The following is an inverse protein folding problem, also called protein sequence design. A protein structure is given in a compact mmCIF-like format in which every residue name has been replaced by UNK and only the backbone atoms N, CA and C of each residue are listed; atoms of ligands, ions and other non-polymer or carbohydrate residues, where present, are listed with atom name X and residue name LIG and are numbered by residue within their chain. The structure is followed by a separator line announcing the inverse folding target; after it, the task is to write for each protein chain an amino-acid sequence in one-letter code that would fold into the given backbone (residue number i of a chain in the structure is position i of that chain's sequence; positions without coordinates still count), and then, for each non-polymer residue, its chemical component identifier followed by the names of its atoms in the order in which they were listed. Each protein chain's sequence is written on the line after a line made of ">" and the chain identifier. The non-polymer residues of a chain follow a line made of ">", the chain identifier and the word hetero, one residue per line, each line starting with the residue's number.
data_IF_035436218064
#
_entry.id   IF_035436218064
#
_cell.length_a   1.000
_cell.length_b   1.000
_cell.length_c   1.000
_cell.angle_alpha   90.00
_cell.angle_beta   90.00
_cell.angle_gamma   90.00
#
_symmetry.space_group_name_H-M   'P 1'
#
loop_
_entity.id
_entity.type
_entity.pdbx_description
1 polymer ?
#
# COMPACT_ATOMS: atom_id res chain seq x y z
N UNK A 1 24.12 21.06 -0.09
CA UNK A 1 22.48 20.80 -0.21
C UNK A 1 22.10 19.79 0.48
N UNK A 2 21.59 19.46 1.62
CA UNK A 2 20.07 18.37 2.01
C UNK A 2 20.21 17.42 0.83
N UNK A 3 19.59 16.62 1.06
CA UNK A 3 18.99 15.44 -0.08
C UNK A 3 17.39 15.93 0.13
N UNK A 4 16.54 16.80 -0.93
CA UNK A 4 14.79 16.50 -0.40
C UNK A 4 14.32 15.11 -0.02
N UNK A 5 13.66 15.31 1.22
CA UNK A 5 12.97 14.54 1.99
C UNK A 5 11.11 14.47 1.90
N UNK A 6 10.77 13.53 2.30
CA UNK A 6 9.27 13.72 2.47
C UNK A 6 8.57 14.71 3.54
N UNK A 7 9.47 14.84 4.75
CA UNK A 7 9.11 15.32 6.15
C UNK A 7 7.54 16.74 6.19
N UNK A 8 8.19 17.49 5.45
CA UNK A 8 7.04 18.48 5.23
C UNK A 8 5.92 18.24 3.69
N UNK A 9 6.08 17.06 3.27
CA UNK A 9 4.99 16.38 2.80
C UNK A 9 3.67 15.51 2.86
N UNK A 10 3.55 15.31 4.53
CA UNK A 10 2.98 14.36 4.83
C UNK A 10 1.15 15.00 4.45
N UNK A 11 0.43 14.09 3.85
CA UNK A 11 -0.93 14.28 3.60
C UNK A 11 -1.73 13.24 4.60
N UNK A 12 -3.20 13.94 4.53
CA UNK A 12 -4.21 13.06 5.17
C UNK A 12 -4.38 11.63 4.80
N UNK A 13 -4.55 10.92 5.03
CA UNK A 13 -5.44 9.92 4.32
C UNK A 13 -6.75 9.44 4.74
N UNK A 14 -7.62 10.41 3.62
CA UNK A 14 -8.90 10.53 3.49
C UNK A 14 -9.46 11.02 5.18
N UNK A 15 -11.20 10.83 5.59
CA UNK A 15 -11.02 11.25 6.91
C UNK A 15 -10.53 10.29 8.48
N UNK A 16 -9.36 9.44 8.32
CA UNK A 16 -9.18 8.48 9.31
C UNK A 16 -8.62 9.42 10.26
N UNK A 17 -8.07 10.30 10.08
CA UNK A 17 -7.13 11.28 10.95
C UNK A 17 -5.83 10.54 11.06
N UNK A 18 -5.38 9.64 10.36
CA UNK A 18 -4.03 9.53 9.75
C UNK A 18 -3.12 10.66 8.97
N UNK A 19 -2.28 10.17 9.00
CA UNK A 19 -0.90 11.17 8.20
C UNK A 19 -0.18 10.08 7.77
N UNK A 20 0.15 10.53 6.14
CA UNK A 20 0.67 9.70 5.12
C UNK A 20 1.70 10.17 4.46
N UNK A 21 3.14 9.62 4.41
CA UNK A 21 3.90 10.34 3.54
C UNK A 21 3.33 10.15 1.85
N UNK A 22 3.36 10.70 1.14
CA UNK A 22 2.80 10.71 -0.11
C UNK A 22 3.73 9.42 -0.71
N UNK A 23 4.92 8.74 -0.24
CA UNK A 23 4.97 7.39 -0.78
C UNK A 23 5.05 6.59 -0.01
N UNK A 24 5.06 5.29 -0.30
CA UNK A 24 4.49 4.22 0.81
C UNK A 24 5.41 3.20 0.05
N UNK A 25 6.17 2.77 1.32
CA UNK A 25 7.16 1.32 1.05
C UNK A 25 6.44 -0.13 0.74
N UNK A 26 6.04 -0.15 -0.06
CA UNK A 26 5.77 -2.19 -0.41
C UNK A 26 6.91 -2.69 -0.38
N UNK A 27 6.13 -3.85 0.55
CA UNK A 27 6.83 -4.95 1.01
C UNK A 27 7.38 -6.27 0.59
N UNK A 28 6.22 -6.63 -0.94
CA UNK A 28 6.23 -7.99 -1.67
C UNK A 28 7.93 -8.59 -1.76
N UNK A 29 8.79 -7.96 -1.72
CA UNK A 29 10.23 -8.37 -1.96
C UNK A 29 10.77 -8.56 -0.91
N UNK A 30 9.77 -8.38 0.37
CA UNK A 30 10.73 -8.53 1.45
C UNK A 30 10.52 -10.03 2.05
N UNK A 31 9.39 -10.83 1.51
CA UNK A 31 9.13 -11.54 1.96
C UNK A 31 8.45 -13.08 0.67
N UNK A 32 8.49 -12.58 -0.80
CA UNK A 32 8.20 -13.38 -1.78
C UNK A 32 8.63 -13.16 -2.87
N UNK A 33 9.00 -14.14 -3.78
CA UNK A 33 9.68 -13.87 -4.89
C UNK A 33 9.55 -15.17 -5.60
N UNK A 34 8.17 -15.48 -5.31
CA UNK A 34 7.48 -16.55 -6.40
C UNK A 34 6.00 -16.03 -6.63
N UNK A 35 5.69 -15.94 -7.95
CA UNK A 35 4.40 -15.84 -8.52
C UNK A 35 4.29 -14.05 -8.39
N UNK A 36 5.66 -13.10 -8.31
CA UNK A 36 5.81 -11.93 -8.37
C UNK A 36 5.48 -11.15 -9.92
N UNK A 37 5.05 -10.32 -10.10
CA UNK A 37 4.90 -9.78 -11.73
C UNK A 37 5.76 -8.33 -11.90
N UNK A 38 7.30 -8.72 -11.53
CA UNK A 38 8.51 -8.07 -11.81
C UNK A 38 8.72 -8.27 -13.51
N UNK A 39 9.44 -7.13 -13.83
CA UNK A 39 10.47 -7.97 -15.30
C UNK A 39 11.73 -8.50 -14.93
N UNK A 40 12.26 -8.17 -13.70
CA UNK A 40 13.31 -9.03 -13.52
C UNK A 40 13.55 -9.61 -12.07
N UNK A 41 13.76 -10.91 -12.18
CA UNK A 41 14.19 -11.52 -10.68
C UNK A 41 14.69 -10.86 -10.04
N UNK A 42 14.44 -11.19 -8.57
CA UNK A 42 15.11 -10.39 -7.30
C UNK A 42 15.49 -11.47 -6.40
N UNK A 43 16.54 -10.98 -5.29
CA UNK A 43 16.41 -12.30 -4.45
C UNK A 43 15.90 -11.22 -2.73
N UNK A 44 15.39 -11.91 -2.27
CA UNK A 44 14.63 -11.42 -0.67
C UNK A 44 15.71 -11.12 0.27
N UNK A 45 16.13 -9.45 0.21
CA UNK A 45 17.34 -9.05 1.15
C UNK A 45 16.84 -9.91 2.71
N UNK A 46 18.13 -10.07 3.12
CA UNK A 46 18.11 -10.57 4.31
C UNK A 46 18.10 -9.56 5.43
N UNK A 47 18.26 -9.83 6.97
CA UNK A 47 17.25 -8.82 7.53
C UNK A 47 18.28 -7.80 7.82
N UNK A 48 19.66 -7.61 7.62
CA UNK A 48 20.07 -6.33 7.71
C UNK A 48 19.87 -5.40 6.69
N UNK A 49 20.11 -5.84 5.45
CA UNK A 49 19.82 -5.35 3.98
C UNK A 49 18.24 -4.82 4.32
N UNK A 50 17.40 -5.29 4.74
CA UNK A 50 15.96 -4.85 5.15
C UNK A 50 15.64 -3.84 6.24
N UNK A 51 16.76 -4.37 7.25
CA UNK A 51 16.93 -3.02 8.33
C UNK A 51 16.99 -1.41 8.05
N UNK A 52 18.74 -1.90 7.04
CA UNK A 52 18.98 -0.49 6.71
C UNK A 52 17.81 0.06 5.51
N UNK A 53 17.28 -0.69 4.76
CA UNK A 53 16.29 -0.42 3.67
C UNK A 53 15.10 0.96 4.72
N UNK A 54 14.61 0.09 5.82
CA UNK A 54 13.35 1.00 6.40
C UNK A 54 14.59 1.67 7.48
N UNK A 55 15.40 1.81 7.69
CA UNK A 55 15.82 2.91 8.24
C UNK A 55 15.95 4.55 7.17
N UNK A 56 16.33 4.08 5.91
CA UNK A 56 16.54 4.87 4.93
C UNK A 56 15.26 5.55 4.89
N UNK A 57 14.27 4.34 4.31
CA UNK A 57 13.01 4.94 4.02
C UNK A 57 12.24 5.80 5.23
N UNK A 58 12.81 5.98 6.61
CA UNK A 58 12.19 6.75 7.69
C UNK A 58 12.98 8.26 7.35
N UNK A 59 14.56 8.25 7.33
CA UNK A 59 15.28 9.20 7.45
C UNK A 59 15.06 10.33 5.91
N UNK A 60 14.50 9.01 4.68
CA UNK A 60 13.70 10.29 3.67
C UNK A 60 12.36 10.61 4.19
N UNK A 61 11.30 10.84 5.31
CA UNK A 61 10.41 10.93 6.11
C UNK A 61 9.23 10.27 5.19
N UNK A 62 9.33 8.87 4.55
CA UNK A 62 8.56 7.84 4.67
C UNK A 62 8.17 7.49 6.43
N UNK A 63 6.97 7.02 5.87
CA UNK A 63 6.26 6.79 7.80
C UNK A 63 5.21 5.52 6.92
N UNK A 64 5.02 5.59 5.77
CA UNK A 64 3.83 4.62 5.09
C UNK A 64 4.31 3.27 4.73
N UNK A 65 4.24 1.94 5.45
CA UNK A 65 4.56 0.47 5.22
C UNK A 65 3.31 -0.42 4.20
N UNK A 66 3.42 -1.05 3.30
CA UNK A 66 2.31 -1.90 3.01
C UNK A 66 2.69 -3.35 2.65
N UNK A 67 2.18 -3.79 3.19
CA UNK A 67 2.16 -5.24 3.55
C UNK A 67 1.02 -6.30 3.69
N UNK A 68 1.16 -7.69 3.03
CA UNK A 68 0.26 -8.66 3.28
C UNK A 68 0.38 -9.81 3.59
N UNK A 69 -0.39 -10.78 3.79
CA UNK A 69 -0.06 -12.05 4.32
C UNK A 69 0.48 -12.89 3.09
N UNK A 70 -0.43 -12.54 1.83
CA UNK A 70 -0.25 -13.27 0.62
C UNK A 70 1.33 -12.73 0.02
N UNK A 71 2.13 -12.10 0.92
CA UNK A 71 3.75 -11.40 0.88
C UNK A 71 4.59 -12.35 1.09
N UNK A 72 4.18 -13.72 1.48
CA UNK A 72 5.25 -14.80 2.08
C UNK A 72 5.62 -14.43 3.46
N UNK A 73 6.66 -14.34 3.71
CA UNK A 73 7.11 -14.19 5.05
C UNK A 73 7.47 -12.67 5.48
N UNK A 74 6.76 -11.64 4.76
CA UNK A 74 7.08 -9.97 4.69
C UNK A 74 5.92 -9.47 6.17
N UNK A 75 5.38 -10.03 6.74
CA UNK A 75 4.57 -9.56 8.14
C UNK A 75 5.37 -10.32 9.08
N UNK A 76 5.69 -11.48 9.14
CA UNK A 76 6.47 -11.90 10.41
C UNK A 76 8.32 -11.43 10.22
N UNK A 77 8.25 -11.25 8.99
CA UNK A 77 9.55 -9.91 9.44
C UNK A 77 9.32 -9.14 9.72
N UNK A 78 8.53 -8.22 9.20
CA UNK A 78 8.53 -7.05 9.94
C UNK A 78 8.00 -6.42 11.05
N UNK A 79 7.21 -7.44 12.15
CA UNK A 79 7.36 -7.48 13.90
C UNK A 79 8.56 -7.08 13.64
N UNK A 80 9.61 -8.22 14.18
CA UNK A 80 11.25 -8.00 14.37
C UNK A 80 11.85 -6.73 13.72
N UNK A 81 11.54 -6.31 12.78
CA UNK A 81 12.32 -5.14 12.21
C UNK A 81 11.64 -3.96 12.70
N UNK A 82 10.19 -3.94 12.77
CA UNK A 82 9.84 -2.63 13.19
C UNK A 82 10.19 -2.56 14.96
N UNK A 83 10.40 -3.52 15.68
CA UNK A 83 10.60 -3.32 17.40
C UNK A 83 11.54 -2.19 17.96
N UNK A 84 10.92 -1.35 18.31
CA UNK A 84 11.86 0.25 19.13
C UNK A 84 11.16 1.59 18.21
N UNK A 85 10.77 0.84 16.68
CA UNK A 85 10.12 1.70 15.72
C UNK A 85 8.41 1.99 15.38
N UNK A 86 8.09 0.95 15.70
CA UNK A 86 6.48 0.32 15.10
C UNK A 86 5.30 1.91 15.40
N UNK A 87 5.39 2.58 16.68
CA UNK A 87 4.82 3.84 16.47
C UNK A 87 4.75 4.90 15.27
N UNK A 88 6.29 5.01 14.65
CA UNK A 88 6.30 5.65 13.38
C UNK A 88 5.95 5.42 12.01
N UNK A 89 5.26 4.28 12.21
CA UNK A 89 4.59 3.31 10.79
C UNK A 89 3.23 3.56 11.21
N UNK A 90 3.11 4.36 9.95
CA UNK A 90 1.25 3.77 9.22
C UNK A 90 1.20 2.35 8.94
N UNK A 91 1.09 1.25 9.01
CA UNK A 91 1.31 -0.07 8.62
C UNK A 91 -0.25 -0.24 7.90
N UNK A 92 -0.24 -0.57 6.59
CA UNK A 92 -1.09 -0.88 5.91
C UNK A 92 -0.85 -3.07 5.77
N UNK A 93 -2.14 -3.62 6.02
CA UNK A 93 -1.83 -4.68 5.62
C UNK A 93 -3.78 -5.66 4.83
N UNK A 94 -3.77 -6.55 4.34
CA UNK A 94 -4.60 -7.27 3.66
C UNK A 94 -5.16 -8.21 4.58
N UNK A 95 -6.49 -8.75 4.03
CA UNK A 95 -6.97 -10.17 4.22
C UNK A 95 -7.68 -10.58 3.04
N UNK A 96 -8.09 -12.12 2.65
CA UNK A 96 -8.49 -12.77 1.51
C UNK A 96 -7.57 -13.65 0.58
N UNK A 97 -6.61 -12.75 0.20
CA UNK A 97 -5.68 -13.66 -0.53
C UNK A 97 -4.22 -14.09 0.45
N UNK A 98 -4.70 -15.28 0.68
CA UNK A 98 -3.26 -16.38 1.11
C UNK A 98 -2.52 -17.00 -0.28
N UNK A 99 -1.28 -16.79 0.07
CA UNK A 99 -0.11 -17.56 -0.70
C UNK A 99 1.03 -18.75 0.36
N UNK A 100 0.56 -19.90 -0.37
CA UNK A 100 0.99 -21.43 0.14
C UNK A 100 1.56 -22.48 -0.60
N UNK A 101 2.50 -22.72 -1.55
CA UNK A 101 2.97 -23.76 -1.89
C UNK A 101 3.42 -23.02 -3.28
N UNK A 102 3.75 -21.95 -3.38
CA UNK A 102 3.64 -20.74 -4.93
C UNK A 102 2.30 -20.73 -5.19
N UNK A 103 0.98 -20.98 -4.74
CA UNK A 103 0.03 -20.98 -5.54
C UNK A 103 -0.93 -19.66 -4.22
N UNK A 104 -1.90 -18.80 -4.86
CA UNK A 104 -2.80 -17.80 -4.01
C UNK A 104 -3.90 -18.36 -4.20
N UNK A 105 -4.42 -18.51 -2.82
CA UNK A 105 -6.39 -18.93 -2.59
C UNK A 105 -7.32 -17.85 -2.33
N UNK A 106 -8.29 -17.49 -2.11
CA UNK A 106 -9.13 -16.78 -1.43
C UNK A 106 -9.55 -16.83 -0.85
N UNK A 107 -9.93 -16.71 0.63
CA UNK A 107 -11.41 -17.01 1.67
C UNK A 107 -11.41 -15.77 2.07
N UNK A 108 -12.54 -15.01 1.81
CA UNK A 108 -13.13 -14.00 2.26
C UNK A 108 -14.36 -14.02 3.03
N UNK A 109 -14.55 -15.40 4.27
CA UNK A 109 -15.18 -15.43 5.28
C UNK A 109 -15.02 -14.27 6.34
N UNK A 110 -16.02 -14.74 6.96
CA UNK A 110 -15.89 -13.93 8.64
C UNK A 110 -14.64 -14.21 9.35
N UNK A 111 -14.97 -15.84 9.10
CA UNK A 111 -14.02 -16.32 10.64
C UNK A 111 -12.64 -16.12 10.02
N UNK A 112 -12.41 -16.13 8.32
CA UNK A 112 -10.95 -16.16 8.02
C UNK A 112 -10.34 -14.89 8.46
N UNK A 113 -10.95 -14.05 7.77
CA UNK A 113 -10.79 -12.46 8.33
C UNK A 113 -10.54 -12.17 9.54
N UNK A 114 -11.07 -12.74 10.46
CA UNK A 114 -10.90 -12.28 12.19
C UNK A 114 -9.91 -13.21 12.31
N UNK A 115 -9.50 -14.62 11.62
CA UNK A 115 -8.37 -15.28 12.05
C UNK A 115 -7.10 -14.63 11.18
N UNK A 116 -6.89 -13.84 10.17
CA UNK A 116 -5.99 -13.77 9.74
C UNK A 116 -5.41 -11.92 10.06
N UNK A 117 -6.34 -11.31 10.34
CA UNK A 117 -6.21 -10.19 11.26
C UNK A 117 -5.53 -10.25 12.57
N UNK A 118 -6.15 -11.36 13.32
CA UNK A 118 -5.22 -11.80 14.51
C UNK A 118 -4.23 -12.29 14.52
N UNK A 119 -3.80 -13.10 12.94
CA UNK A 119 -2.08 -13.21 12.81
C UNK A 119 -1.58 -12.37 12.47
N UNK A 120 -1.58 -11.58 11.78
CA UNK A 120 -1.37 -10.24 11.19
C UNK A 120 -0.76 -9.59 12.65
N UNK A 121 -1.55 -9.18 13.63
CA UNK A 121 -1.39 -8.54 14.53
C UNK A 121 -0.39 -9.27 15.37
N UNK A 122 -0.51 -10.49 15.61
CA UNK A 122 0.70 -10.88 15.93
C UNK A 122 2.05 -11.14 15.36
N UNK A 123 1.98 -11.43 13.99
CA UNK A 123 3.19 -11.18 13.26
C UNK A 123 3.89 -10.51 13.38
N UNK A 124 3.41 -8.90 13.45
CA UNK A 124 3.61 -7.60 13.21
C UNK A 124 4.26 -7.19 14.73
N UNK A 125 3.70 -8.36 15.89
CA UNK A 125 3.89 -7.83 17.25
C UNK A 125 3.66 -6.31 17.69
N UNK A 126 2.36 -6.11 17.53
CA UNK A 126 1.28 -4.92 17.64
C UNK A 126 -0.08 -5.42 18.18
N UNK A 127 -0.63 -4.85 19.27
CA UNK A 127 -1.85 -4.47 19.23
C UNK A 127 -3.46 -3.58 18.00
N UNK A 128 -2.47 -3.19 17.13
CA UNK A 128 -3.46 -2.56 16.00
C UNK A 128 -2.70 -2.43 14.45
N UNK A 129 -3.43 -2.31 13.63
CA UNK A 129 -3.47 -2.42 12.68
C UNK A 129 -3.47 -0.83 11.71
N UNK A 130 -3.17 0.39 11.21
CA UNK A 130 -3.46 1.26 11.17
C UNK A 130 -4.72 1.25 9.97
N UNK A 131 -4.51 0.61 8.94
CA UNK A 131 -4.87 -0.16 8.19
C UNK A 131 -5.34 -1.76 7.10
N UNK A 132 -6.43 -2.37 7.17
CA UNK A 132 -6.39 -3.83 6.56
C UNK A 132 -7.46 -3.60 5.43
N UNK A 133 -6.75 -3.88 4.38
CA UNK A 133 -7.75 -3.98 2.95
C UNK A 133 -8.05 -5.60 2.38
N UNK A 134 -9.03 -5.73 1.66
CA UNK A 134 -9.99 -6.62 1.39
C UNK A 134 -8.64 -7.09 0.22
N UNK A 135 -8.08 -7.86 -0.39
CA UNK A 135 -6.85 -8.62 -1.21
C UNK A 135 -8.01 -9.18 -2.14
N UNK A 136 -8.44 -8.32 -3.39
CA UNK A 136 -9.23 -9.04 -4.18
C UNK A 136 -8.78 -9.73 -5.58
N UNK A 137 -9.47 -10.77 -5.88
CA UNK A 137 -9.18 -12.07 -6.58
C UNK A 137 -9.81 -11.29 -7.83
N UNK A 138 -10.14 -9.99 -7.96
CA UNK A 138 -11.40 -9.38 -9.08
C UNK A 138 -12.35 -9.29 -9.03
N UNK A 139 -13.03 -9.83 -8.80
CA UNK A 139 -14.55 -9.79 -8.44
C UNK A 139 -15.46 -8.79 -7.38
N UNK A 140 -14.36 -7.82 -7.01
CA UNK A 140 -14.27 -7.25 -6.34
C UNK A 140 -16.11 -6.81 -5.89
N UNK A 141 -17.08 -7.04 -6.17
CA UNK A 141 -18.49 -6.13 -5.84
C UNK A 141 -18.71 -7.55 -5.11
N UNK A 142 -19.28 -8.86 -5.68
CA UNK A 142 -19.13 -9.85 -5.41
C UNK A 142 -18.89 -10.52 -4.06
N UNK A 143 -17.18 -9.94 -3.76
CA UNK A 143 -16.28 -10.01 -2.47
C UNK A 143 -16.88 -8.95 -1.36
N UNK A 144 -17.57 -8.06 -1.54
CA UNK A 144 -18.02 -6.46 -1.27
C UNK A 144 -19.93 -7.28 -0.40
N UNK A 145 -20.02 -7.89 -1.34
CA UNK A 145 -21.46 -7.85 -0.75
C UNK A 145 -22.10 -9.13 -0.27
N UNK A 146 -21.31 -10.54 -0.53
CA UNK A 146 -21.59 -11.65 -0.34
C UNK A 146 -21.09 -12.35 0.67
N UNK A 147 -19.51 -11.66 0.60
CA UNK A 147 -18.91 -12.74 1.67
C UNK A 147 -18.15 -12.63 2.88
N UNK A 148 -18.74 -11.62 3.69
CA UNK A 148 -18.99 -11.37 4.91
C UNK A 148 -17.38 -10.24 5.42
N UNK A 149 -16.63 -10.77 4.22
CA UNK A 149 -15.17 -9.44 5.15
C UNK A 149 -15.40 -8.43 5.60
N UNK A 150 -16.19 -7.38 4.56
CA UNK A 150 -16.40 -5.79 5.04
C UNK A 150 -17.36 -6.10 6.03
N UNK A 151 -18.24 -6.65 6.76
CA UNK A 151 -19.04 -6.16 8.12
C UNK A 151 -17.84 -6.65 8.97
N UNK A 152 -16.70 -7.77 8.89
CA UNK A 152 -16.07 -8.39 9.86
C UNK A 152 -15.26 -7.20 9.83
N UNK A 153 -14.64 -6.85 8.99
CA UNK A 153 -13.31 -5.23 9.31
C UNK A 153 -14.30 -4.45 9.70
N UNK A 154 -15.34 -4.29 9.61
CA UNK A 154 -16.18 -2.61 10.20
C UNK A 154 -16.30 -3.08 11.83
N UNK A 155 -16.55 -4.74 12.42
CA UNK A 155 -16.77 -5.32 13.45
C UNK A 155 -14.97 -4.97 14.17
N UNK A 156 -14.27 -5.13 13.55
CA UNK A 156 -12.73 -5.40 14.02
C UNK A 156 -11.69 -4.01 14.07
N UNK A 157 -12.60 -2.67 13.30
CA UNK A 157 -12.31 -1.86 13.65
C UNK A 157 -13.23 -0.80 14.99
N UNK A 158 -14.38 -1.64 15.18
CA UNK A 158 -15.00 -1.13 16.68
C UNK A 158 -14.44 -1.63 17.34
N UNK A 159 -13.84 -2.75 17.37
CA UNK A 159 -12.58 -3.44 18.89
C UNK A 159 -11.52 -2.65 18.52
N UNK A 160 -11.23 -1.54 18.19
CA UNK A 160 -9.84 -1.10 17.93
C UNK A 160 -8.80 -1.54 17.52
N UNK A 161 -9.00 -3.04 17.08
CA UNK A 161 -7.75 -3.96 16.32
C UNK A 161 -7.30 -3.14 15.18
N UNK A 162 -8.56 -2.47 14.42
CA UNK A 162 -7.68 -1.86 13.29
C UNK A 162 -8.15 -0.54 13.50
N UNK A 163 -7.49 0.74 12.34
CA UNK A 163 -7.76 2.03 12.86
C UNK A 163 -9.11 2.42 11.31
N UNK A 164 -8.67 1.40 10.48
CA UNK A 164 -9.64 1.77 9.06
C UNK A 164 -9.64 0.56 8.48
N UNK A 165 -10.65 0.23 7.48
CA UNK A 165 -10.53 -0.52 6.12
C UNK A 165 -11.02 -0.10 5.18
N UNK A 166 -10.54 -1.36 3.72
CA UNK A 166 -10.58 -0.57 2.63
C UNK A 166 -10.73 -1.72 1.36
N UNK A 167 -10.83 -1.63 0.11
CA UNK A 167 -10.60 -2.65 -0.48
C UNK A 167 -9.27 -2.21 -1.16
N UNK A 168 -8.41 -3.44 -1.51
CA UNK A 168 -7.40 -3.12 -2.80
C UNK A 168 -7.71 -3.76 -4.11
N UNK A 169 -8.57 -3.19 -4.88
CA UNK A 169 -9.65 -3.43 -5.64
C UNK A 169 -8.96 -3.84 -7.21
N UNK A 170 -9.53 -3.95 -8.41
CA UNK A 170 -9.30 -3.94 -9.61
C UNK A 170 -10.23 -3.74 -10.46
N UNK A 171 -11.67 -3.22 -10.08
CA UNK A 171 -13.01 -2.58 -10.87
C UNK A 171 -13.10 -1.17 -10.06
N UNK A 172 -13.69 -0.54 -11.18
CA UNK A 172 -14.30 0.75 -10.63
C UNK A 172 -15.30 0.72 -9.50
N UNK A 173 -16.06 -0.05 -9.67
CA UNK A 173 -17.75 -0.49 -9.32
C UNK A 173 -17.30 -0.91 -7.73
N UNK A 174 -16.08 -2.13 -8.19
CA UNK A 174 -15.77 -2.56 -6.79
C UNK A 174 -15.05 -1.09 -5.82
N UNK A 175 -14.79 -0.43 -6.42
CA UNK A 175 -13.77 0.67 -5.64
C UNK A 175 -14.60 1.58 -5.22
N UNK A 176 -15.42 2.12 -5.57
CA UNK A 176 -16.80 3.07 -5.64
C UNK A 176 -17.29 2.34 -4.41
N UNK A 177 -17.83 1.25 -4.44
CA UNK A 177 -18.61 0.56 -3.47
C UNK A 177 -17.65 0.20 -1.79
N UNK A 178 -16.23 -0.32 -2.28
CA UNK A 178 -15.81 0.21 -0.73
C UNK A 178 -15.60 1.43 -0.28
N UNK A 179 -15.96 2.43 -0.93
CA UNK A 179 -15.69 3.85 -0.57
C UNK A 179 -17.20 4.35 0.25
N UNK A 180 -18.18 3.85 0.10
CA UNK A 180 -19.46 4.00 0.48
C UNK A 180 -19.54 3.58 2.34
N UNK A 181 -18.66 2.38 2.34
CA UNK A 181 -18.57 2.21 3.92
C UNK A 181 -17.45 1.90 4.55
N UNK A 182 -16.26 2.26 3.63
CA UNK A 182 -14.69 1.82 4.06
C UNK A 182 -14.66 3.33 4.35
N UNK A 183 -13.46 2.80 4.53
CA UNK A 183 -11.84 4.11 4.74
C UNK A 183 -11.13 5.06 3.55
N UNK A 184 -11.15 3.37 2.52
CA UNK A 184 -9.76 3.48 1.72
C UNK A 184 -10.23 2.81 0.52
N UNK A 185 -9.45 2.93 -0.73
CA UNK A 185 -9.60 2.32 -1.41
C UNK A 185 -8.06 2.49 -2.11
N UNK A 186 -7.52 0.86 -2.72
CA UNK A 186 -5.80 1.28 -3.09
C UNK A 186 -6.26 0.78 -4.75
N UNK A 187 -5.92 1.72 -5.53
CA UNK A 187 -6.19 1.46 -6.98
C UNK A 187 -4.78 1.07 -7.92
N UNK A 188 -5.26 0.28 -8.87
CA UNK A 188 -4.07 0.72 -10.07
C UNK A 188 -4.63 2.29 -10.81
N UNK A 189 -3.70 3.04 -10.86
CA UNK A 189 -3.34 4.29 -11.48
C UNK A 189 -1.89 4.54 -12.16
N UNK A 190 -2.12 4.37 -13.23
CA UNK A 190 -0.46 4.69 -13.83
C UNK A 190 -0.53 5.28 -15.21
N UNK A 191 0.79 5.91 -16.14
CA UNK A 191 0.80 6.26 -17.05
C UNK A 191 -0.11 4.98 -18.59
N UNK A 192 -0.33 3.71 -18.54
CA UNK A 192 -0.77 3.11 -18.93
C UNK A 192 -2.46 3.00 -18.58
N UNK A 193 -2.00 2.64 -17.51
CA UNK A 193 -3.93 2.24 -16.70
C UNK A 193 -4.29 3.32 -16.07
N UNK A 194 -5.38 3.91 -16.76
CA UNK A 194 -6.37 5.11 -15.83
C UNK A 194 -7.68 4.99 -15.65
N UNK A 195 -8.01 3.71 -16.03
CA UNK A 195 -9.50 3.22 -15.55
C UNK A 195 -10.19 3.76 -14.21
N UNK A 196 -9.22 3.56 -13.61
CA UNK A 196 -10.14 3.59 -11.95
C UNK A 196 -9.78 5.17 -11.59
N UNK A 197 -9.57 5.99 -12.31
CA UNK A 197 -9.94 7.80 -11.77
C UNK A 197 -11.40 7.88 -11.68
N UNK A 198 -12.05 7.19 -11.81
CA UNK A 198 -13.58 7.87 -11.24
C UNK A 198 -13.69 7.69 -9.32
N UNK A 199 -12.49 6.48 -9.33
CA UNK A 199 -12.58 5.90 -7.48
C UNK A 199 -12.01 7.41 -6.94
N UNK A 200 -10.59 7.66 -8.18
CA UNK A 200 -10.22 8.88 -7.40
C UNK A 200 -10.99 10.49 -6.93
N UNK A 201 -12.12 10.27 -8.07
CA UNK A 201 -12.50 11.64 -8.05
C UNK A 201 -13.73 11.10 -7.16
N UNK A 202 -14.43 10.36 -6.75
CA UNK A 202 -15.47 9.95 -6.05
C UNK A 202 -14.34 10.66 -4.83
N UNK A 203 -13.52 9.79 -4.25
CA UNK A 203 -13.14 9.50 -2.59
C UNK A 203 -12.50 11.05 -2.44
N UNK A 204 -11.90 12.41 -3.01
CA UNK A 204 -11.66 13.68 -3.55
C UNK A 204 -12.89 14.42 -2.99
N UNK A 205 -14.41 14.02 -3.26
CA UNK A 205 -15.43 14.22 -3.40
C UNK A 205 -15.87 14.28 -1.82
N UNK A 206 -15.60 13.03 -1.28
CA UNK A 206 -15.88 12.33 -0.29
C UNK A 206 -15.44 12.27 1.14
N UNK A 207 -14.46 13.07 1.13
CA UNK A 207 -13.13 12.38 2.05
C UNK A 207 -12.64 11.06 2.78
N UNK A 208 -12.54 10.26 1.55
CA UNK A 208 -12.15 8.66 1.44
C UNK A 208 -10.42 8.98 1.01
N UNK A 209 -10.20 8.33 1.46
CA UNK A 209 -8.40 7.61 0.99
C UNK A 209 -8.10 7.05 -0.20
N UNK A 210 -7.30 7.73 -0.84
CA UNK A 210 -6.78 6.80 -1.99
C UNK A 210 -5.08 6.10 -1.84
N UNK A 211 -4.57 5.02 -2.24
CA UNK A 211 -3.37 4.64 -1.92
C UNK A 211 -3.55 3.93 -3.61
N UNK A 212 -2.27 4.34 -4.04
CA UNK A 212 -2.16 4.02 -5.42
C UNK A 212 -0.94 3.16 -5.49
N UNK A 213 -1.58 1.69 -6.23
CA UNK A 213 -0.47 0.77 -6.64
C UNK A 213 -0.20 0.81 -7.86
N UNK A 214 1.34 -0.04 -8.12
CA UNK A 214 1.56 0.22 -9.39
C UNK A 214 1.80 1.18 -9.99
N UNK A 215 2.17 2.48 -9.35
CA UNK A 215 2.18 3.79 -10.19
C UNK A 215 3.55 3.95 -11.11
N UNK A 216 4.58 3.01 -10.68
CA UNK A 216 5.69 2.88 -11.96
C UNK A 216 5.09 1.68 -12.97
N UNK A 217 3.99 0.92 -13.10
CA UNK A 217 4.06 0.14 -13.66
C UNK A 217 4.91 -1.08 -13.44
N UNK A 218 5.02 -1.39 -12.85
CA UNK A 218 6.01 -2.95 -12.17
C UNK A 218 7.61 -2.37 -12.80
N UNK A 219 7.69 -1.19 -12.85
CA UNK A 219 8.89 -1.62 -13.74
C UNK A 219 8.78 -1.66 -15.26
N UNK A 220 7.36 -1.37 -16.01
CA UNK A 220 7.27 -1.83 -17.52
C UNK A 220 7.08 -0.54 -18.01
N UNK A 221 7.35 0.80 -17.27
CA UNK A 221 6.95 1.99 -18.19
C UNK A 221 8.37 2.46 -19.15
N UNK A 222 8.21 2.34 -20.24
CA UNK A 222 8.79 2.51 -21.33
C UNK A 222 8.30 4.10 -22.33
N UNK A 223 9.05 4.93 -22.29
CA UNK A 223 8.50 6.42 -22.82
C UNK A 223 9.76 6.91 -23.62
N UNK A 224 9.30 7.85 -24.29
CA UNK A 224 10.11 8.76 -25.54
C UNK A 224 11.41 9.03 -25.03
N UNK A 225 12.63 9.21 -25.98
CA UNK A 225 14.32 9.44 -25.25
C UNK A 225 14.06 10.48 -24.55
N UNK A 226 14.51 10.75 -23.35
CA UNK A 226 14.45 12.08 -22.76
C UNK A 226 13.46 12.76 -21.64
N UNK A 227 12.67 11.51 -21.62
CA UNK A 227 11.45 11.42 -20.63
C UNK A 227 11.99 10.83 -19.55
N UNK A 228 12.10 11.21 -18.19
CA UNK A 228 12.26 10.52 -16.85
C UNK A 228 10.88 9.67 -16.77
N UNK A 229 11.12 8.42 -16.92
CA UNK A 229 9.24 7.65 -16.88
C UNK A 229 9.06 7.72 -15.01
N UNK A 230 10.12 7.84 -14.46
CA UNK A 230 9.32 7.90 -12.70
C UNK A 230 8.87 9.48 -12.50
N UNK A 231 9.57 10.34 -12.66
CA UNK A 231 9.34 11.79 -12.83
C UNK A 231 7.50 11.99 -13.51
N UNK A 232 7.27 11.29 -14.72
CA UNK A 232 6.18 11.48 -15.45
C UNK A 232 5.01 10.48 -14.91
N UNK A 233 5.09 9.66 -13.60
CA UNK A 233 4.27 8.91 -13.53
C UNK A 233 4.02 9.60 -12.29
N UNK A 234 4.84 10.33 -11.58
CA UNK A 234 4.52 10.88 -10.36
C UNK A 234 4.24 12.69 -10.43
N UNK A 235 4.52 13.28 -11.82
CA UNK A 235 3.26 13.90 -12.13
C UNK A 235 2.05 13.92 -12.24
N UNK A 236 1.91 12.73 -13.05
CA UNK A 236 0.34 12.22 -13.46
C UNK A 236 -0.70 11.73 -12.11
N UNK A 237 0.15 11.28 -11.28
CA UNK A 237 -0.36 10.86 -9.68
C UNK A 237 -0.65 12.18 -8.86
N UNK A 238 -0.04 12.95 -9.07
CA UNK A 238 -0.26 14.08 -7.69
C UNK A 238 -0.42 15.24 -8.20
N UNK A 239 -0.36 15.01 -9.83
CA UNK A 239 -1.78 16.14 -10.00
C UNK A 239 -3.66 16.03 -9.78
N UNK A 240 -3.73 14.69 -9.25
CA UNK A 240 -5.01 14.22 -8.47
C UNK A 240 -4.60 14.88 -7.02
N UNK A 241 -6.10 15.41 -6.61
CA UNK A 241 -5.67 15.81 -5.35
C UNK A 241 -6.28 14.49 -4.15
N UNK A 242 -7.02 13.66 -4.87
CA UNK A 242 -7.55 12.55 -4.28
C UNK A 242 -6.53 11.58 -4.05
N UNK A 243 -5.22 11.54 -4.68
CA UNK A 243 -3.98 10.89 -4.14
C UNK A 243 -3.59 10.89 -2.23
N UNK A 244 -3.78 10.07 -1.75
CA UNK A 244 -3.26 10.26 -0.71
C UNK A 244 -1.77 9.83 -0.92
N UNK A 245 -1.58 8.83 -0.95
CA UNK A 245 0.08 8.44 -1.16
C UNK A 245 0.35 6.72 -2.41
N UNK A 246 1.19 7.04 -2.71
CA UNK A 246 1.51 5.99 -3.87
C UNK A 246 2.58 4.93 -3.00
N UNK A 247 2.08 3.41 -3.11
CA UNK A 247 3.21 2.23 -2.99
C UNK A 247 4.04 2.08 -3.69
N UNK A 248 5.12 2.37 -3.34
CA UNK A 248 6.22 1.94 -4.12
C UNK A 248 7.40 0.60 -3.34
N UNK A 249 7.78 -0.67 -4.69
CA UNK A 249 8.18 -1.67 -4.43
C UNK A 249 9.64 -1.44 -4.48
N UNK A 250 10.54 -1.54 -4.03
CA UNK A 250 11.74 -1.58 -4.17
C UNK A 250 12.60 -1.72 -3.01
N UNK A 251 13.88 -2.70 -2.91
CA UNK A 251 15.01 -3.64 -2.31
C UNK A 251 15.85 -2.44 -2.66
N UNK A 252 16.18 -1.65 -3.72
CA UNK A 252 17.70 -1.12 -4.32
C UNK A 252 16.95 -0.03 -3.40
N UNK A 253 17.92 1.01 -2.53
CA UNK A 253 17.74 2.08 -1.41
C UNK A 253 18.67 3.34 -2.78
N UNK A 254 19.03 2.79 -3.77
CA UNK A 254 19.34 3.90 -4.43
C UNK A 254 18.22 4.61 -5.11
N UNK A 255 17.26 3.89 -5.54
CA UNK A 255 15.82 3.85 -6.10
C UNK A 255 15.43 4.08 -5.11
N UNK A 256 15.12 4.42 -4.25
CA UNK A 256 14.25 4.90 -2.86
C UNK A 256 14.28 6.29 -3.02
N UNK A 257 15.80 6.53 -2.51
CA UNK A 257 16.43 7.50 -2.46
C UNK A 257 15.96 8.79 -3.99
N UNK A 258 16.15 8.09 -4.99
CA UNK A 258 16.04 8.76 -6.32
C UNK A 258 14.30 8.86 -5.96
N UNK A 259 12.70 7.92 -5.94
CA UNK A 259 11.80 8.24 -5.99
C UNK A 259 11.74 8.78 -4.74
N UNK A 260 11.78 8.96 -4.09
CA UNK A 260 12.09 10.67 -2.45
C UNK A 260 12.11 11.72 -3.97
N UNK A 261 13.29 11.64 -4.02
CA UNK A 261 13.60 13.41 -4.29
C UNK A 261 12.87 14.04 -5.43
N UNK A 262 12.46 13.35 -6.49
CA UNK A 262 11.56 13.04 -7.42
C UNK A 262 9.94 13.70 -6.57
N UNK A 263 9.55 12.89 -6.13
CA UNK A 263 8.28 13.33 -5.75
C UNK A 263 8.74 15.04 -4.97
N UNK A 264 9.55 14.84 -3.66
CA UNK A 264 9.73 15.78 -3.11
C UNK A 264 9.92 16.96 -3.85
N UNK A 265 10.58 17.38 -5.09
CA UNK A 265 10.78 18.14 -6.43
C UNK A 265 9.46 18.55 -7.05
N UNK A 266 8.75 17.56 -7.57
CA UNK A 266 7.04 17.60 -7.71
C UNK A 266 6.32 18.22 -6.67
N UNK A 267 6.11 18.37 -5.67
CA UNK A 267 5.19 18.71 -4.54
C UNK A 267 5.70 19.97 -3.90
N UNK A 268 7.40 20.23 -4.15
CA UNK A 268 7.79 21.49 -3.62
C UNK A 268 7.53 22.77 -4.47
N UNK A 269 7.11 22.10 -6.23
CA UNK A 269 6.90 23.29 -7.12
C UNK A 269 5.61 24.42 -7.01
N UNK A 270 5.10 24.31 -5.63
CA UNK A 270 3.67 24.25 -5.71
C UNK A 270 3.65 25.01 -4.22
#
# INVERSE_FOLDING_TARGET
>A
MSLPTLHDHHRPLGSTGLRVSPLGLGTVKLGRDQGVKYPNGFTIPDDEAARLLLAQARELGINLIDTAPAYGRSEERLGPLLRGQREQWVIVSKVGEEFDDGRSHFDFSAAHTRLSVERSLKRLETDRIELVLVHSDGNDLAILEQQGVYETLAALKQEGKILGYGLSGKTVAGGLKALEQGDCAMVTYNLNEQAERPVLDYAAEHGKAILVKKALASGHICLAPGVDPVQASFELLFAHPGVSSAIVGTINPVHLAHNVATVARILGRH
#
